data_IF_301610697719
#
_entry.id   IF_301610697719
#
_cell.length_a   1.000
_cell.length_b   1.000
_cell.length_c   1.000
_cell.angle_alpha   90.00
_cell.angle_beta   90.00
_cell.angle_gamma   90.00
#
_symmetry.space_group_name_H-M   'P 1'
#
loop_
_entity.id
_entity.type
_entity.pdbx_description
1 polymer ?
#
# COMPACT_ATOMS: atom_id res chain seq x y z
N UNK A 1 -4.35 -10.05 8.74
CA UNK A 1 -3.32 -9.91 9.58
C UNK A 1 -2.25 -10.70 8.92
N UNK A 2 -1.39 -9.53 9.01
CA UNK A 2 0.13 -10.33 8.52
C UNK A 2 0.57 -11.67 8.95
N UNK A 3 1.47 -11.99 8.03
CA UNK A 3 2.31 -13.56 8.93
C UNK A 3 3.65 -12.70 9.19
N UNK A 4 3.60 -12.49 10.40
CA UNK A 4 5.09 -11.90 11.25
C UNK A 4 6.34 -12.72 11.04
N UNK A 5 5.88 -14.12 10.80
CA UNK A 5 7.11 -15.03 11.04
C UNK A 5 8.52 -14.66 10.42
N UNK A 6 8.35 -14.16 9.12
CA UNK A 6 9.44 -13.69 7.92
C UNK A 6 9.57 -12.38 8.30
N UNK A 7 8.91 -11.70 9.07
CA UNK A 7 9.59 -9.90 9.30
C UNK A 7 11.16 -10.15 9.95
N UNK A 8 11.91 -9.19 9.09
CA UNK A 8 13.24 -9.44 9.64
C UNK A 8 13.53 -8.16 11.02
N UNK A 9 12.17 -7.28 10.99
CA UNK A 9 12.05 -6.35 12.14
C UNK A 9 11.12 -6.70 13.47
N UNK A 10 11.07 -7.80 13.51
CA UNK A 10 9.98 -8.02 15.00
C UNK A 10 10.94 -9.33 15.23
N UNK A 11 10.54 -10.20 16.12
CA UNK A 11 10.62 -11.49 16.76
C UNK A 11 9.67 -11.56 18.05
N UNK A 12 9.53 -13.00 18.18
CA UNK A 12 8.46 -13.54 19.01
C UNK A 12 8.84 -13.81 20.15
N UNK A 13 8.40 -12.66 21.39
CA UNK A 13 8.34 -13.05 22.66
C UNK A 13 8.83 -14.52 23.15
N UNK A 14 9.23 -14.56 24.25
CA UNK A 14 9.16 -15.76 24.99
C UNK A 14 7.58 -16.20 25.05
N UNK A 15 7.53 -17.43 25.47
CA UNK A 15 6.00 -18.26 25.32
C UNK A 15 5.42 -18.01 27.04
N UNK A 16 6.56 -17.07 27.77
CA UNK A 16 6.21 -16.52 29.24
C UNK A 16 5.81 -15.08 28.86
N UNK A 17 5.88 -14.33 28.42
CA UNK A 17 5.01 -13.23 27.82
C UNK A 17 4.04 -12.99 27.04
N UNK A 18 3.34 -14.06 26.91
CA UNK A 18 2.28 -14.43 26.11
C UNK A 18 2.26 -14.35 24.32
N UNK A 19 3.49 -14.52 23.95
CA UNK A 19 3.96 -14.65 22.61
C UNK A 19 3.67 -13.43 21.56
N UNK A 20 3.93 -12.12 22.33
CA UNK A 20 3.03 -11.33 21.38
C UNK A 20 4.63 -10.79 20.24
N UNK A 21 4.44 -10.38 19.44
CA UNK A 21 5.25 -9.82 18.19
C UNK A 21 5.93 -8.72 18.85
N UNK A 22 7.68 -8.56 19.12
CA UNK A 22 8.06 -7.46 19.43
C UNK A 22 9.02 -6.87 18.69
N UNK A 23 8.70 -5.44 18.69
CA UNK A 23 10.11 -5.07 17.76
C UNK A 23 11.64 -5.84 18.22
N UNK A 24 12.61 -6.33 17.39
CA UNK A 24 13.51 -6.60 17.26
C UNK A 24 14.51 -6.47 18.54
N UNK A 25 15.38 -7.10 19.57
CA UNK A 25 15.91 -6.26 20.64
C UNK A 25 15.67 -5.59 21.43
N UNK A 26 14.00 -5.37 21.65
CA UNK A 26 12.97 -4.81 22.21
C UNK A 26 12.44 -5.20 23.10
N UNK A 27 11.90 -4.85 24.00
CA UNK A 27 10.18 -5.46 24.81
C UNK A 27 9.42 -4.47 24.63
N UNK A 28 9.40 -3.82 23.18
CA UNK A 28 8.27 -2.69 22.87
C UNK A 28 7.13 -3.68 21.24
N UNK A 29 5.97 -4.15 21.77
CA UNK A 29 5.44 -5.14 21.78
C UNK A 29 4.53 -4.19 20.15
N UNK A 30 4.62 -5.10 18.60
CA UNK A 30 4.57 -4.08 17.24
C UNK A 30 3.09 -3.81 17.71
N UNK A 31 1.84 -4.35 18.26
CA UNK A 31 0.76 -3.92 18.88
C UNK A 31 0.70 -1.90 19.07
N UNK A 32 1.44 -1.91 19.73
CA UNK A 32 2.28 -0.34 20.64
C UNK A 32 2.17 0.66 19.51
N UNK A 33 2.85 -0.25 18.36
CA UNK A 33 3.13 1.18 16.83
C UNK A 33 1.91 1.08 16.48
N UNK A 34 0.75 0.22 16.12
CA UNK A 34 -0.36 0.72 15.93
C UNK A 34 -1.27 1.19 16.41
N UNK A 35 -1.26 1.37 17.87
CA UNK A 35 -2.58 1.83 18.66
C UNK A 35 -1.53 3.42 18.77
N UNK A 36 -0.18 3.59 18.58
CA UNK A 36 0.39 5.31 18.64
C UNK A 36 0.15 6.04 17.08
N UNK A 37 0.36 4.90 16.48
CA UNK A 37 -0.36 5.45 14.98
C UNK A 37 -1.96 5.87 14.60
N UNK A 38 -2.69 5.09 15.13
CA UNK A 38 -4.67 5.29 15.08
C UNK A 38 -4.71 6.69 16.26
N UNK A 39 -3.77 6.30 17.03
CA UNK A 39 -3.96 8.06 18.03
C UNK A 39 -3.12 9.36 17.09
N UNK A 40 -2.69 9.43 16.11
CA UNK A 40 -2.05 10.37 15.35
C UNK A 40 -0.65 10.45 15.53
N UNK A 41 0.41 9.30 15.63
CA UNK A 41 1.79 9.95 16.44
C UNK A 41 2.66 9.84 14.96
N UNK A 42 3.54 9.98 14.92
CA UNK A 42 4.76 9.93 14.32
C UNK A 42 5.44 8.83 14.50
N UNK A 43 6.50 8.51 13.74
CA UNK A 43 6.63 7.49 13.75
C UNK A 43 7.89 8.21 14.37
N UNK A 44 8.79 8.88 14.02
CA UNK A 44 9.76 9.20 14.21
C UNK A 44 9.85 9.22 15.97
N UNK A 45 8.54 10.14 16.32
CA UNK A 45 8.11 10.29 17.84
C UNK A 45 7.87 9.10 18.32
N UNK A 46 7.11 8.04 17.87
CA UNK A 46 7.25 6.68 18.45
C UNK A 46 8.30 5.94 18.43
N UNK A 47 9.18 5.92 17.73
CA UNK A 47 10.52 5.33 17.41
C UNK A 47 11.63 5.88 18.90
N UNK A 48 11.25 7.67 18.86
CA UNK A 48 12.00 8.05 20.29
C UNK A 48 11.40 7.92 21.78
N UNK A 49 10.01 7.91 21.76
CA UNK A 49 9.51 7.65 22.99
C UNK A 49 9.86 6.46 23.61
N UNK A 50 9.33 5.25 22.32
CA UNK A 50 9.79 3.47 22.83
C UNK A 50 11.39 3.04 23.04
N UNK A 51 12.21 3.99 22.11
CA UNK A 51 13.25 3.58 22.67
C UNK A 51 13.59 2.28 20.98
N UNK A 52 12.41 2.52 20.06
CA UNK A 52 12.87 1.21 19.28
C UNK A 52 13.71 2.30 18.12
N UNK A 53 14.09 1.66 17.44
CA UNK A 53 15.37 1.79 15.69
C UNK A 53 14.07 2.18 15.11
N UNK A 54 14.26 3.44 14.33
CA UNK A 54 13.24 3.60 13.39
C UNK A 54 13.38 2.94 12.20
N UNK A 55 14.37 2.45 11.76
CA UNK A 55 14.61 1.41 10.66
C UNK A 55 13.95 -0.14 10.99
N UNK A 56 13.85 -0.22 12.06
CA UNK A 56 13.38 -1.65 12.26
C UNK A 56 10.97 -0.83 12.48
N UNK A 57 10.90 0.42 12.42
CA UNK A 57 9.41 0.11 12.28
C UNK A 57 9.40 0.77 11.01
N UNK A 58 9.79 1.27 10.54
CA UNK A 58 9.82 1.56 8.75
C UNK A 58 9.86 0.20 8.00
N UNK A 59 10.68 -1.11 8.56
CA UNK A 59 10.92 -2.29 8.33
C UNK A 59 9.61 -3.08 8.53
N UNK A 60 9.15 -3.05 9.97
CA UNK A 60 7.86 -3.66 9.80
C UNK A 60 6.27 -3.14 9.41
N UNK A 61 6.12 -1.69 8.85
CA UNK A 61 5.53 -1.27 8.01
C UNK A 61 5.73 -1.84 6.69
N UNK A 62 7.15 -2.20 5.97
CA UNK A 62 7.02 -2.13 4.74
C UNK A 62 6.91 -3.44 4.68
N UNK A 63 7.09 -4.37 5.54
CA UNK A 63 6.76 -6.16 5.66
C UNK A 63 5.08 -6.30 5.49
N UNK A 64 4.49 -5.60 6.53
CA UNK A 64 2.58 -5.82 6.71
C UNK A 64 2.36 -4.69 4.83
N UNK A 65 3.01 -3.87 4.21
CA UNK A 65 2.24 -3.76 2.79
C UNK A 65 2.59 -4.60 1.93
N UNK A 66 3.87 -5.37 1.85
CA UNK A 66 4.04 -6.29 1.30
C UNK A 66 3.29 -7.67 1.03
N UNK A 67 3.05 -7.83 2.56
CA UNK A 67 2.22 -8.72 2.93
C UNK A 67 1.11 -8.91 2.52
N UNK A 68 0.26 -7.30 2.29
CA UNK A 68 -1.00 -7.49 2.26
C UNK A 68 -0.90 -6.90 0.90
N UNK A 69 0.02 -6.79 0.33
CA UNK A 69 -0.68 -6.70 -1.46
C UNK A 69 -0.50 -8.53 -1.72
N UNK A 70 0.68 -9.21 -1.26
CA UNK A 70 0.23 -10.52 -1.34
C UNK A 70 -0.79 -10.84 -1.00
N UNK A 71 -1.72 -10.50 0.29
CA UNK A 71 -3.11 -11.22 0.00
C UNK A 71 -4.22 -10.33 -0.55
N UNK A 72 -3.63 -9.13 -0.71
CA UNK A 72 -5.01 -8.56 -1.94
C UNK A 72 -4.15 -9.49 -3.32
N UNK A 73 -3.28 -9.87 -3.75
CA UNK A 73 -2.97 -10.32 -5.37
C UNK A 73 -3.43 -11.81 -4.89
N UNK A 74 -3.45 -12.67 -3.72
CA UNK A 74 -3.59 -14.67 -3.82
C UNK A 74 -4.93 -14.69 -3.79
N UNK A 75 -6.06 -13.95 -2.88
CA UNK A 75 -7.51 -14.61 -2.59
C UNK A 75 -8.31 -14.33 -3.57
N UNK A 76 -8.94 -15.00 -3.96
CA UNK A 76 -10.32 -14.98 -4.58
C UNK A 76 -11.59 -14.96 -3.67
N UNK A 77 -11.62 -15.22 -2.86
CA UNK A 77 -12.67 -15.00 -1.88
C UNK A 77 -12.75 -14.61 -0.49
N UNK A 78 -12.21 -13.35 0.21
CA UNK A 78 -11.82 -12.61 1.13
C UNK A 78 -13.53 -12.03 1.28
N UNK A 79 -13.54 -11.45 2.74
CA UNK A 79 -14.58 -11.11 2.78
C UNK A 79 -15.19 -9.52 2.76
N UNK A 80 -16.44 -9.56 2.40
CA UNK A 80 -17.12 -8.46 1.99
C UNK A 80 -16.97 -6.93 2.95
N UNK A 81 -15.54 -7.04 3.79
CA UNK A 81 -15.45 -5.83 4.35
C UNK A 81 -13.55 -5.39 4.04
N UNK A 82 -13.36 -5.50 2.49
CA UNK A 82 -12.49 -4.51 2.33
C UNK A 82 -12.32 -3.21 2.95
N UNK A 83 -11.81 -2.74 4.51
CA UNK A 83 -11.65 -1.95 5.06
C UNK A 83 -10.46 -1.09 3.72
N UNK A 84 -11.01 -0.28 3.44
CA UNK A 84 -10.32 0.68 2.63
C UNK A 84 -9.39 0.70 2.86
N UNK A 85 -8.23 -0.06 1.13
CA UNK A 85 -7.42 0.45 1.13
C UNK A 85 -7.55 2.24 1.03
N UNK A 86 -6.84 2.97 1.31
CA UNK A 86 -7.66 4.60 1.06
C UNK A 86 -6.60 4.44 -0.24
N UNK A 87 -7.29 3.52 -1.07
CA UNK A 87 -7.73 4.37 -2.74
C UNK A 87 -8.26 5.56 -1.96
N UNK A 88 -7.55 6.70 -2.21
CA UNK A 88 -7.44 7.98 -2.38
C UNK A 88 -8.23 8.28 -4.03
N UNK A 89 -9.81 7.64 -3.90
CA UNK A 89 -10.05 8.64 -5.00
C UNK A 89 -9.93 9.74 -4.80
N UNK A 90 -8.69 10.52 -5.67
CA UNK A 90 -9.00 11.86 -5.30
C UNK A 90 -10.15 12.52 -5.26
N UNK A 91 -11.09 13.20 -4.22
CA UNK A 91 -12.00 13.59 -4.28
C UNK A 91 -11.35 15.17 -3.97
N UNK A 92 -10.60 15.55 -4.78
CA UNK A 92 -9.81 16.90 -4.91
C UNK A 92 -8.67 16.53 -4.59
N UNK A 93 -8.02 16.17 -4.09
CA UNK A 93 -6.13 15.76 -3.68
C UNK A 93 -5.30 15.45 -5.48
N UNK A 94 -4.60 16.09 -6.11
CA UNK A 94 -3.60 16.06 -7.42
C UNK A 94 -3.86 14.48 -7.43
N UNK A 95 -4.11 14.68 -8.94
CA UNK A 95 -3.93 13.18 -9.64
C UNK A 95 -3.02 12.97 -10.05
N UNK A 96 -1.93 11.75 -9.73
CA UNK A 96 -0.68 11.44 -9.98
C UNK A 96 -0.05 11.96 -10.96
N UNK A 97 1.06 12.33 -11.12
CA UNK A 97 1.23 12.51 -12.21
C UNK A 97 1.95 10.89 -12.94
N UNK A 98 1.67 10.31 -14.33
CA UNK A 98 2.12 9.25 -14.34
C UNK A 98 2.68 9.31 -15.47
N UNK A 99 3.59 10.50 -15.94
CA UNK A 99 4.40 10.54 -17.22
C UNK A 99 5.21 9.72 -17.34
N UNK A 100 5.92 9.14 -16.20
CA UNK A 100 6.81 7.93 -15.57
C UNK A 100 6.96 6.76 -16.01
N UNK A 101 5.30 6.28 -16.05
CA UNK A 101 4.54 5.24 -16.10
C UNK A 101 4.30 4.85 -17.73
N UNK A 102 4.94 4.01 -18.75
CA UNK A 102 5.42 3.46 -19.85
C UNK A 102 3.74 2.85 -20.56
N UNK A 103 3.01 2.78 -19.75
CA UNK A 103 1.62 1.58 -19.97
C UNK A 103 0.50 2.32 -19.86
N UNK A 104 0.63 3.76 -19.60
CA UNK A 104 -0.73 4.21 -19.53
C UNK A 104 -0.11 5.95 -20.41
N UNK A 105 -1.13 6.87 -20.83
CA UNK A 105 -1.02 7.86 -21.52
C UNK A 105 -1.66 8.79 -20.82
N UNK A 106 -1.81 9.81 -21.22
CA UNK A 106 -2.86 10.89 -21.38
C UNK A 106 -2.73 11.98 -22.68
N UNK A 107 -3.68 11.91 -23.90
CA UNK A 107 -4.09 12.54 -24.64
C UNK A 107 -5.08 13.34 -24.43
N UNK A 108 -5.15 14.77 -24.72
CA UNK A 108 -6.01 15.93 -24.90
C UNK A 108 -7.35 15.43 -25.86
N UNK A 109 -8.36 15.48 -25.10
CA UNK A 109 -9.30 15.10 -26.36
C UNK A 109 -9.58 13.48 -26.52
N UNK A 110 -8.95 12.53 -25.89
CA UNK A 110 -9.06 11.28 -25.55
C UNK A 110 -9.63 10.90 -24.11
N UNK A 111 -10.67 10.43 -23.80
CA UNK A 111 -11.44 10.26 -22.62
C UNK A 111 -11.41 11.70 -21.70
N UNK A 112 -11.45 12.44 -22.10
CA UNK A 112 -11.88 13.98 -21.55
C UNK A 112 -10.62 13.88 -21.10
N UNK A 113 -9.36 13.63 -21.71
CA UNK A 113 -7.90 14.06 -20.68
C UNK A 113 -7.20 13.39 -19.27
N UNK A 114 -7.84 11.87 -19.25
CA UNK A 114 -7.82 10.92 -18.65
C UNK A 114 -6.67 10.54 -18.48
N UNK A 115 -6.00 9.81 -17.68
CA UNK A 115 -4.98 8.92 -17.94
C UNK A 115 -5.60 7.69 -18.02
N UNK A 116 -5.46 7.08 -19.50
CA UNK A 116 -5.68 5.39 -19.92
C UNK A 116 -4.34 4.57 -19.84
N UNK A 117 -4.42 3.29 -20.34
CA UNK A 117 -3.82 2.45 -20.29
C UNK A 117 -3.33 2.71 -21.74
N UNK A 118 -2.22 2.50 -22.19
CA UNK A 118 -2.28 2.81 -23.44
C UNK A 118 -1.66 1.80 -24.67
N UNK A 119 -2.84 2.13 -26.10
CA UNK A 119 -3.44 1.49 -27.08
C UNK A 119 -5.06 1.07 -26.48
N UNK A 120 -5.47 1.77 -25.36
CA UNK A 120 -6.49 1.33 -24.81
C UNK A 120 -7.63 2.80 -24.88
N UNK A 121 -8.45 2.86 -24.61
CA UNK A 121 -9.57 4.00 -23.96
C UNK A 121 -9.92 3.73 -22.65
N UNK A 122 -9.66 2.73 -22.05
CA UNK A 122 -10.03 2.26 -20.39
C UNK A 122 -8.79 3.11 -20.01
N UNK A 123 -9.59 3.86 -18.94
CA UNK A 123 -9.23 4.86 -17.95
C UNK A 123 -8.95 4.13 -16.46
N UNK A 124 -7.91 4.65 -16.12
CA UNK A 124 -6.96 4.52 -14.66
C UNK A 124 -8.01 4.36 -13.42
N UNK A 125 -9.05 5.47 -13.55
CA UNK A 125 -9.66 5.43 -12.89
C UNK A 125 -10.88 4.09 -12.34
N UNK A 126 -11.08 3.71 -13.63
CA UNK A 126 -12.41 2.28 -14.40
C UNK A 126 -11.38 1.48 -13.08
N UNK A 127 -9.95 1.15 -13.43
CA UNK A 127 -9.17 0.20 -12.83
C UNK A 127 -9.59 0.09 -11.11
N UNK A 128 -9.55 1.26 -10.71
CA UNK A 128 -9.82 1.37 -9.47
C UNK A 128 -11.12 1.33 -8.70
N UNK A 129 -11.76 1.52 -9.54
CA UNK A 129 -13.15 1.52 -9.06
C UNK A 129 -13.98 -0.13 -8.62
N UNK A 130 -13.38 -0.63 -10.26
CA UNK A 130 -13.83 -2.16 -10.35
C UNK A 130 -12.79 -2.92 -8.99
N UNK A 131 -11.54 -2.59 -8.89
CA UNK A 131 -10.82 -3.29 -7.61
C UNK A 131 -11.57 -2.39 -6.47
N UNK A 132 -11.81 -1.53 -5.57
CA UNK A 132 -13.00 -0.79 -4.86
C UNK A 132 -14.05 -1.35 -4.65
N UNK A 133 -14.36 -1.85 -5.67
CA UNK A 133 -15.86 -2.98 -5.73
C UNK A 133 -15.82 -4.30 -5.16
N UNK A 134 -14.42 -4.74 -5.52
CA UNK A 134 -14.02 -6.02 -4.97
C UNK A 134 -13.82 -6.97 -6.23
N UNK A 135 -13.74 -6.40 -7.28
CA UNK A 135 -13.07 -7.54 -8.67
C UNK A 135 -11.76 -7.53 -8.86
N UNK A 136 -11.63 -8.53 -9.22
CA UNK A 136 -10.05 -9.48 -8.91
C UNK A 136 -9.36 -8.84 -10.29
N UNK A 137 -7.94 -8.67 -10.19
CA UNK A 137 -7.59 -8.50 -11.36
C UNK A 137 -8.08 -9.13 -12.93
N UNK A 138 -7.56 -10.49 -12.52
CA UNK A 138 -8.10 -11.57 -13.38
C UNK A 138 -9.81 -11.29 -14.17
N UNK A 139 -10.94 -11.05 -13.16
CA UNK A 139 -11.78 -10.54 -13.85
C UNK A 139 -11.98 -9.19 -14.64
N UNK A 140 -11.05 -7.94 -13.98
CA UNK A 140 -11.04 -6.98 -14.56
C UNK A 140 -10.53 -7.33 -16.00
N UNK A 141 -9.44 -7.88 -15.87
CA UNK A 141 -8.50 -8.21 -17.31
C UNK A 141 -9.90 -8.85 -18.23
N UNK A 142 -10.01 -9.82 -17.50
CA UNK A 142 -11.28 -10.69 -18.78
C UNK A 142 -12.79 -9.63 -19.11
N UNK A 143 -12.89 -8.82 -18.33
CA UNK A 143 -14.25 -7.93 -19.23
C UNK A 143 -13.68 -6.79 -19.72
N UNK A 144 -12.84 -6.34 -19.39
CA UNK A 144 -11.80 -5.02 -20.48
C UNK A 144 -10.83 -5.49 -21.69
N UNK A 145 -10.72 -6.42 -21.35
CA UNK A 145 -10.00 -7.30 -22.44
C UNK A 145 -8.70 -6.43 -22.10
N UNK A 146 -8.33 -6.28 -21.00
CA UNK A 146 -7.53 -5.45 -20.30
C UNK A 146 -5.88 -6.44 -20.88
N UNK A 147 -4.42 -6.02 -20.67
CA UNK A 147 -3.36 -6.31 -20.10
C UNK A 147 -3.15 -6.49 -19.00
N UNK A 148 -3.12 -7.79 -18.44
CA UNK A 148 -2.65 -8.33 -17.11
C UNK A 148 -1.33 -7.09 -16.67
N UNK A 149 -0.40 -7.43 -17.84
CA UNK A 149 1.18 -6.90 -17.57
C UNK A 149 1.16 -5.52 -17.09
N UNK A 150 0.22 -4.77 -17.98
CA UNK A 150 0.14 -3.29 -18.23
C UNK A 150 -0.79 -3.07 -16.83
N UNK A 151 -1.67 -3.76 -16.14
CA UNK A 151 -2.65 -3.70 -15.10
C UNK A 151 -1.73 -3.78 -13.62
N UNK A 152 -0.96 -4.87 -13.47
CA UNK A 152 0.35 -4.74 -12.86
C UNK A 152 1.32 -3.77 -12.49
N UNK A 153 1.87 -3.42 -13.34
CA UNK A 153 2.80 -1.98 -14.42
C UNK A 153 1.96 -1.30 -13.32
N UNK A 154 0.70 -0.18 -13.74
CA UNK A 154 0.03 0.63 -13.10
C UNK A 154 -0.01 0.43 -11.48
N UNK A 155 -0.19 -0.89 -11.05
CA UNK A 155 -0.47 -0.98 -9.45
C UNK A 155 1.32 -0.49 -8.61
N UNK A 156 2.07 -1.19 -8.99
CA UNK A 156 3.08 -1.37 -9.01
C UNK A 156 3.79 0.23 -9.31
N UNK A 157 3.47 1.14 -9.71
CA UNK A 157 3.93 2.39 -9.79
C UNK A 157 2.90 3.20 -9.22
N UNK A 158 1.55 2.80 -8.58
CA UNK A 158 1.03 3.37 -7.99
C UNK A 158 1.82 3.33 -6.47
N UNK A 159 2.35 2.26 -6.09
CA UNK A 159 2.49 1.78 -5.08
C UNK A 159 4.26 2.39 -4.80
N UNK A 160 4.88 2.88 -5.69
CA UNK A 160 6.27 3.22 -5.93
C UNK A 160 5.85 4.92 -5.37
N UNK A 161 4.86 5.52 -6.43
CA UNK A 161 4.49 6.99 -6.04
C UNK A 161 4.11 7.34 -4.55
N UNK A 162 3.17 6.28 -4.12
CA UNK A 162 2.74 6.73 -3.06
C UNK A 162 4.40 6.40 -1.89
N UNK A 163 4.91 5.47 -2.04
CA UNK A 163 6.02 5.41 -1.21
C UNK A 163 6.99 6.65 -1.61
N UNK A 164 7.40 7.11 -2.43
CA UNK A 164 7.91 8.21 -2.67
C UNK A 164 7.17 9.77 -2.20
N UNK A 165 6.27 10.01 -2.29
CA UNK A 165 5.52 11.02 -1.50
C UNK A 165 5.63 11.12 -0.35
N UNK A 166 5.14 9.73 0.53
CA UNK A 166 5.71 9.13 1.90
C UNK A 166 6.94 9.68 2.36
N UNK A 167 8.00 9.14 1.28
CA UNK A 167 9.61 9.41 1.69
C UNK A 167 10.20 11.13 1.22
N UNK A 168 9.43 11.37 0.60
CA UNK A 168 9.50 13.02 0.60
C UNK A 168 8.70 14.00 2.04
N UNK A 169 7.74 13.66 2.06
CA UNK A 169 6.85 14.10 3.09
C UNK A 169 7.55 14.10 4.23
N UNK A 170 8.11 12.64 4.53
CA UNK A 170 9.60 12.41 5.85
C UNK A 170 11.22 12.97 5.53
N UNK A 171 11.57 13.84 4.08
CA UNK A 171 12.69 14.19 4.17
C UNK A 171 12.59 15.86 4.17
N UNK A 172 11.47 16.54 4.14
CA UNK A 172 11.50 18.05 3.85
C UNK A 172 11.09 18.17 5.44
N UNK A 173 11.03 17.65 6.49
CA UNK A 173 11.24 18.03 7.68
C UNK A 173 12.04 17.77 8.73
N UNK A 174 13.48 18.17 8.36
CA UNK A 174 14.60 18.45 8.40
C UNK A 174 15.08 19.96 9.16
#
# INVERSE_FOLDING_TARGET
MANWQHCPAVERADKQDGGLWMFKGTDVPLCQLYESLADGDRVDDFAARHGVDVELVAAALRYEEEEFINDLLIRPDGPGEIAAIPVVVPTGHEIPDWSDCAVVERIAGKVSGAWIFTESRLPLWALYSELAGGTTIDEFVDWYSGDKAKVITVLHHAVKALQENNRTAYAYTA
#
